data_IF_669427137776
#
_entry.id   IF_669427137776
#
_cell.length_a   1.000
_cell.length_b   1.000
_cell.length_c   1.000
_cell.angle_alpha   90.00
_cell.angle_beta   90.00
_cell.angle_gamma   90.00
#
_symmetry.space_group_name_H-M   'P 1'
#
loop_
_entity.id
_entity.type
_entity.pdbx_description
1 polymer ?
#
# COMPACT_ATOMS: atom_id res chain seq x y z
N UNK A 1 15.57 6.00 29.39
CA UNK A 1 13.88 6.38 29.36
C UNK A 1 13.39 6.12 28.39
N UNK A 2 12.31 5.46 27.51
CA UNK A 2 11.53 6.01 26.67
C UNK A 2 10.94 7.14 26.69
N UNK A 3 11.18 7.31 25.78
CA UNK A 3 10.13 9.22 25.71
C UNK A 3 9.03 8.71 26.03
N UNK A 4 7.64 9.49 27.16
CA UNK A 4 6.60 9.57 27.62
C UNK A 4 5.71 9.27 26.30
N UNK A 5 4.34 8.24 26.29
CA UNK A 5 3.47 8.17 25.04
C UNK A 5 3.39 9.08 24.63
N UNK A 6 3.32 9.65 23.64
CA UNK A 6 2.58 10.86 22.60
C UNK A 6 1.61 10.71 21.86
N UNK A 7 0.98 11.94 21.96
CA UNK A 7 -1.01 11.65 21.07
C UNK A 7 -0.62 11.71 19.56
N UNK A 8 0.74 12.03 19.16
CA UNK A 8 1.10 12.50 17.91
C UNK A 8 2.94 12.18 17.59
N UNK A 9 2.65 11.80 16.33
CA UNK A 9 4.02 11.49 15.98
C UNK A 9 4.56 12.02 14.75
N UNK A 10 5.51 12.58 14.44
CA UNK A 10 5.77 13.28 13.02
C UNK A 10 6.99 11.76 12.08
N UNK A 11 7.64 10.87 13.04
CA UNK A 11 7.98 9.52 12.64
C UNK A 11 7.42 8.34 12.17
N UNK A 12 7.90 8.32 11.21
CA UNK A 12 7.19 7.04 10.48
C UNK A 12 7.14 5.65 10.99
N UNK A 13 8.09 5.62 11.90
CA UNK A 13 8.47 4.22 12.57
C UNK A 13 7.58 4.37 14.30
N UNK A 14 7.22 5.44 14.56
CA UNK A 14 6.64 6.10 15.75
C UNK A 14 5.10 5.66 15.81
N UNK A 15 4.81 5.33 17.19
CA UNK A 15 3.90 4.44 17.68
C UNK A 15 3.00 5.71 18.50
N UNK A 16 1.98 5.83 18.69
CA UNK A 16 0.91 6.85 19.20
C UNK A 16 0.07 6.33 20.53
N UNK A 17 0.17 7.00 21.10
CA UNK A 17 -1.28 6.65 22.46
C UNK A 17 -2.30 6.02 21.99
N UNK A 18 -3.45 4.94 22.01
CA UNK A 18 -4.36 4.78 21.73
C UNK A 18 -5.38 5.75 22.83
N UNK A 19 -6.11 6.39 22.15
CA UNK A 19 -7.63 6.76 22.64
C UNK A 19 -9.24 6.04 22.55
N UNK A 20 -9.15 5.20 23.96
CA UNK A 20 -10.71 4.51 24.07
C UNK A 20 -11.33 5.42 24.59
N UNK A 21 -12.37 5.11 24.50
CA UNK A 21 -13.76 5.73 24.97
C UNK A 21 -14.51 4.59 25.98
N UNK A 22 -14.88 4.43 26.83
CA UNK A 22 -15.38 3.74 27.99
C UNK A 22 -16.43 3.19 27.34
N UNK A 23 -17.39 4.04 26.30
CA UNK A 23 -18.63 3.02 25.42
C UNK A 23 -18.70 3.69 23.95
N UNK A 24 -19.81 3.10 23.59
CA UNK A 24 -19.59 3.54 22.29
C UNK A 24 -18.47 2.90 21.29
N UNK A 25 -18.46 3.82 19.72
CA UNK A 25 -17.90 3.50 18.40
C UNK A 25 -16.22 3.53 19.21
N UNK A 26 -16.27 4.58 19.96
CA UNK A 26 -14.21 4.85 20.54
C UNK A 26 -13.79 3.48 21.26
N UNK A 27 -15.06 2.83 21.87
CA UNK A 27 -14.84 1.62 22.84
C UNK A 27 -14.03 0.43 22.08
N UNK A 28 -13.80 0.16 20.59
CA UNK A 28 -13.67 -0.66 20.34
C UNK A 28 -12.19 -1.21 20.22
N UNK A 29 -11.84 -2.55 19.96
CA UNK A 29 -10.30 -2.52 20.42
C UNK A 29 -9.94 -2.40 18.77
N UNK A 30 -8.81 -1.33 18.89
CA UNK A 30 -7.97 -0.94 17.67
C UNK A 30 -7.10 -2.17 16.89
N UNK A 31 -7.68 -2.50 15.30
CA UNK A 31 -7.39 -3.57 15.33
C UNK A 31 -6.33 -2.92 13.49
N UNK A 32 -5.39 -3.83 13.06
CA UNK A 32 -4.43 -3.39 11.85
C UNK A 32 -5.09 -3.61 10.69
N UNK A 33 -4.99 -3.31 9.60
CA UNK A 33 -5.05 -3.54 8.41
C UNK A 33 -4.87 -4.94 7.67
N UNK A 34 -3.82 -5.70 7.74
CA UNK A 34 -3.49 -7.19 8.34
C UNK A 34 -4.74 -8.03 9.24
N UNK A 35 -4.85 -7.64 9.65
CA UNK A 35 -6.27 -8.20 10.57
C UNK A 35 -7.27 -8.50 10.43
N UNK A 36 -7.85 -6.96 9.93
CA UNK A 36 -8.95 -6.48 9.32
C UNK A 36 -9.61 -7.28 7.97
N UNK A 37 -8.17 -7.43 7.52
CA UNK A 37 -8.09 -8.04 5.90
C UNK A 37 -8.45 -9.89 6.17
N UNK A 38 -7.94 -9.99 7.09
CA UNK A 38 -7.43 -11.67 7.54
C UNK A 38 -9.03 -12.44 7.53
N UNK A 39 -9.53 -11.22 8.49
CA UNK A 39 -10.98 -11.66 9.03
C UNK A 39 -11.88 -11.69 7.81
N UNK A 40 -12.01 -10.39 6.95
CA UNK A 40 -12.73 -10.47 5.65
C UNK A 40 -12.35 -11.89 5.52
N UNK A 41 -11.55 -12.44 5.02
CA UNK A 41 -11.25 -13.47 3.86
C UNK A 41 -11.61 -14.60 4.69
N UNK A 42 -11.48 -14.84 5.84
CA UNK A 42 -12.49 -15.70 6.54
C UNK A 42 -13.76 -15.71 6.78
N UNK A 43 -14.57 -14.90 6.72
CA UNK A 43 -15.78 -14.59 6.80
C UNK A 43 -16.18 -14.87 4.99
N UNK A 44 -15.18 -14.23 4.27
CA UNK A 44 -16.37 -13.91 2.50
C UNK A 44 -15.20 -14.37 1.60
N UNK A 45 -14.55 -15.49 1.69
CA UNK A 45 -13.40 -16.16 0.85
C UNK A 45 -13.73 -15.84 -0.56
N UNK A 46 -14.81 -16.96 -0.72
CA UNK A 46 -15.77 -17.05 -2.08
C UNK A 46 -16.64 -16.18 -2.45
N UNK A 47 -16.22 -14.95 -2.33
CA UNK A 47 -17.06 -13.61 -2.58
C UNK A 47 -16.13 -12.59 -3.32
N UNK A 48 -17.04 -12.30 -4.47
CA UNK A 48 -15.69 -10.98 -5.07
C UNK A 48 -15.17 -9.71 -4.25
N UNK A 49 -13.84 -9.61 -4.36
CA UNK A 49 -13.51 -8.54 -3.65
C UNK A 49 -12.42 -7.64 -4.56
N UNK A 50 -12.21 -7.86 -5.79
CA UNK A 50 -11.81 -7.15 -6.61
C UNK A 50 -12.56 -7.23 -8.09
N UNK A 51 -12.61 -5.97 -8.72
CA UNK A 51 -13.80 -6.50 -9.66
C UNK A 51 -12.61 -5.28 -11.11
N UNK A 52 -12.10 -5.83 -11.83
CA UNK A 52 -11.31 -4.81 -12.95
C UNK A 52 -11.57 -5.20 -14.24
N UNK A 53 -11.58 -4.27 -15.38
CA UNK A 53 -11.41 -4.20 -16.70
C UNK A 53 -10.44 -4.18 -17.43
N UNK A 54 -10.21 -5.77 -17.82
CA UNK A 54 -9.04 -5.23 -18.77
C UNK A 54 -9.13 -5.51 -20.12
N UNK A 55 -9.26 -4.66 -20.67
CA UNK A 55 -9.58 -4.37 -22.71
C UNK A 55 -11.02 -4.00 -22.38
N UNK A 56 -11.56 -5.96 -22.68
CA UNK A 56 -12.66 -6.50 -22.84
C UNK A 56 -13.17 -7.09 -21.91
N UNK A 57 -12.54 -7.43 -21.09
CA UNK A 57 -12.62 -8.49 -20.33
C UNK A 57 -13.06 -8.31 -19.09
N UNK A 58 -13.86 -8.78 -17.97
CA UNK A 58 -14.03 -8.66 -16.61
C UNK A 58 -12.77 -9.84 -15.69
N UNK A 59 -12.18 -9.07 -15.23
CA UNK A 59 -11.67 -9.97 -14.25
C UNK A 59 -11.86 -9.82 -12.53
N UNK A 60 -11.86 -10.78 -12.09
CA UNK A 60 -13.04 -11.07 -10.76
C UNK A 60 -11.90 -11.56 -10.02
N UNK A 61 -11.63 -11.11 -9.15
CA UNK A 61 -10.80 -11.62 -7.70
C UNK A 61 -11.90 -11.87 -6.62
N UNK A 62 -11.75 -13.07 -6.16
CA UNK A 62 -12.28 -13.32 -4.72
C UNK A 62 -11.40 -12.82 -3.63
N UNK A 63 -11.82 -12.87 -2.10
CA UNK A 63 -11.01 -12.68 -1.21
C UNK A 63 -9.86 -13.45 -0.89
N UNK A 64 -10.19 -14.66 -1.45
CA UNK A 64 -8.54 -15.22 -0.86
C UNK A 64 -7.94 -15.15 -2.21
N UNK A 65 -8.44 -15.11 -3.14
CA UNK A 65 -7.31 -14.87 -4.56
C UNK A 65 -6.49 -13.59 -4.75
N UNK A 66 -7.79 -12.47 -3.89
CA UNK A 66 -7.17 -10.98 -3.62
C UNK A 66 -5.76 -10.87 -2.15
N UNK A 67 -6.25 -11.53 -1.39
CA UNK A 67 -5.17 -11.63 -0.45
C UNK A 67 -4.38 -12.24 -0.75
N UNK A 68 -3.93 -13.57 -1.13
CA UNK A 68 -3.27 -14.21 -2.08
C UNK A 68 -2.37 -13.68 -2.80
N UNK A 69 -2.82 -12.73 -3.67
CA UNK A 69 -2.03 -11.39 -4.46
C UNK A 69 -1.37 -10.82 -3.63
N UNK A 70 -1.98 -10.44 -3.03
CA UNK A 70 -1.66 -8.59 -2.04
C UNK A 70 -0.13 -9.52 -1.24
N UNK A 71 -0.40 -10.32 -0.42
CA UNK A 71 1.08 -11.60 -0.12
C UNK A 71 1.53 -11.87 -1.04
N UNK A 72 1.80 -12.62 -1.99
CA UNK A 72 2.57 -11.96 -2.94
C UNK A 72 3.50 -11.09 -3.55
N UNK A 73 2.57 -9.97 -3.50
CA UNK A 73 3.66 -8.09 -3.82
C UNK A 73 4.35 -8.24 -2.58
N UNK A 74 3.26 -8.44 -1.77
CA UNK A 74 4.13 -8.02 -0.39
C UNK A 74 5.66 -9.10 -0.34
N UNK A 75 6.01 -10.26 -0.13
CA UNK A 75 6.57 -11.13 -0.37
C UNK A 75 7.85 -10.47 -1.52
N UNK A 76 7.40 -9.82 -2.67
CA UNK A 76 7.91 -9.19 -3.55
C UNK A 76 8.82 -7.65 -3.53
N UNK A 77 8.28 -7.35 -2.58
CA UNK A 77 8.35 -6.06 -2.16
C UNK A 77 9.88 -6.47 -1.02
N UNK A 78 9.66 -7.17 -0.23
CA UNK A 78 10.80 -7.87 0.82
C UNK A 78 11.78 -8.13 -0.09
N UNK A 79 11.79 -8.98 -0.95
CA UNK A 79 13.04 -9.58 -1.97
C UNK A 79 13.36 -7.96 -2.76
N UNK A 80 13.08 -7.69 -3.13
CA UNK A 80 13.44 -6.25 -3.39
C UNK A 80 13.93 -5.46 -2.79
N UNK A 81 13.96 -5.91 -1.15
CA UNK A 81 14.71 -4.92 -0.26
C UNK A 81 13.96 -3.82 0.69
N UNK A 82 12.54 -3.78 0.33
CA UNK A 82 11.34 -2.41 1.08
C UNK A 82 11.75 -3.29 2.71
N UNK A 83 12.47 -1.85 3.01
CA UNK A 83 12.70 -1.55 5.01
C UNK A 83 11.66 -1.56 5.42
N UNK A 84 11.41 -2.00 6.36
CA UNK A 84 10.11 -1.82 7.55
C UNK A 84 10.00 0.25 7.52
N UNK A 85 8.76 0.80 7.50
CA UNK A 85 8.51 2.37 7.69
C UNK A 85 8.51 2.92 6.24
N UNK A 86 9.37 1.84 5.15
CA UNK A 86 9.42 2.97 4.35
C UNK A 86 8.41 2.97 3.17
N UNK A 87 8.32 4.24 1.98
CA UNK A 87 7.13 3.98 1.39
C UNK A 87 7.54 3.08 0.36
N UNK A 88 6.50 2.50 -0.10
CA UNK A 88 6.12 1.96 -1.95
C UNK A 88 5.08 2.75 -2.63
N UNK A 89 5.97 3.48 -3.33
CA UNK A 89 5.25 4.64 -4.14
C UNK A 89 3.85 4.01 -4.95
N UNK A 90 2.95 4.45 -5.80
CA UNK A 90 1.96 3.80 -6.49
C UNK A 90 2.14 5.48 -7.23
N UNK A 91 2.83 5.23 -8.56
CA UNK A 91 2.16 6.43 -9.50
C UNK A 91 1.42 5.89 -10.60
N UNK A 92 0.09 6.20 -10.85
CA UNK A 92 -0.93 5.60 -11.57
C UNK A 92 -2.23 5.48 -11.47
N UNK A 93 -2.98 5.71 -12.03
CA UNK A 93 -4.63 5.59 -12.23
C UNK A 93 -5.10 4.23 -11.38
N UNK A 94 -6.24 4.17 -11.89
CA UNK A 94 -6.88 3.01 -10.72
C UNK A 94 -6.86 2.06 -11.55
N UNK A 95 -6.17 0.66 -10.77
CA UNK A 95 -6.23 -0.63 -11.17
C UNK A 95 -6.00 -1.75 -9.86
N UNK A 96 -6.27 -2.91 -10.55
CA UNK A 96 -5.74 -3.98 -9.79
C UNK A 96 -4.34 -3.91 -9.04
N UNK A 97 -3.48 -4.01 -9.85
CA UNK A 97 -2.19 -3.86 -9.61
C UNK A 97 -2.13 -2.87 -8.66
N UNK A 98 -2.55 -1.87 -8.47
CA UNK A 98 -2.50 -0.44 -7.36
C UNK A 98 -3.13 -1.25 -6.43
N UNK A 99 -4.20 -1.52 -6.30
CA UNK A 99 -4.70 -1.90 -4.72
C UNK A 99 -3.92 -3.37 -4.61
N UNK A 100 -3.45 -4.15 -5.05
CA UNK A 100 -2.56 -5.23 -4.94
C UNK A 100 -1.32 -4.60 -4.28
N UNK A 101 -0.90 -3.81 -4.79
CA UNK A 101 0.48 -3.21 -4.17
C UNK A 101 0.08 -2.48 -3.49
N UNK A 102 -0.43 -1.76 -3.03
CA UNK A 102 -0.74 -0.69 -2.13
C UNK A 102 -1.16 -1.60 -0.11
N UNK A 103 -1.57 -2.97 -0.73
CA UNK A 103 -2.02 -3.62 0.46
C UNK A 103 -1.16 -4.53 0.89
N UNK A 104 -0.25 -4.29 -0.42
CA UNK A 104 0.88 -5.77 -0.01
C UNK A 104 2.20 -4.74 0.69
N UNK A 105 2.55 -3.49 0.46
CA UNK A 105 3.15 -2.97 0.70
C UNK A 105 2.71 -2.89 2.69
N UNK A 106 1.66 -2.70 2.91
CA UNK A 106 0.98 -2.60 4.00
C UNK A 106 1.57 -4.30 5.04
N UNK A 107 1.38 -5.00 4.61
CA UNK A 107 1.56 -6.59 4.63
C UNK A 107 2.81 -6.41 4.75
N UNK A 108 3.74 -6.56 3.95
CA UNK A 108 5.32 -5.98 4.54
C UNK A 108 6.18 -5.14 5.11
N UNK A 109 4.96 -4.55 5.89
CA UNK A 109 5.35 -3.81 7.01
C UNK A 109 6.29 -2.08 6.95
N UNK A 110 5.77 -2.15 5.05
CA UNK A 110 6.12 -0.72 4.65
C UNK A 110 4.89 0.53 4.61
N UNK A 111 5.13 1.50 4.11
CA UNK A 111 3.92 2.40 3.87
C UNK A 111 3.52 2.43 2.59
N UNK A 112 1.98 2.76 2.39
CA UNK A 112 1.45 2.92 1.14
C UNK A 112 1.46 4.22 0.41
N UNK A 113 1.88 4.71 -0.47
CA UNK A 113 2.63 5.65 -0.92
C UNK A 113 1.56 6.48 -1.92
N UNK A 114 1.02 6.75 -2.46
CA UNK A 114 0.11 7.14 -3.54
C UNK A 114 0.28 7.94 -4.45
N UNK A 115 1.09 8.46 -5.61
CA UNK A 115 1.37 9.50 -6.38
C UNK A 115 -0.03 9.77 -7.13
N UNK A 116 -0.06 11.18 -7.39
CA UNK A 116 -1.09 11.12 -8.66
C UNK A 116 -0.33 11.17 -10.07
N UNK A 117 -1.23 10.39 -10.97
CA UNK A 117 -0.73 10.71 -12.06
C UNK A 117 -0.30 11.25 -13.15
N UNK A 118 -0.85 12.91 -12.60
CA UNK A 118 -0.85 14.32 -13.35
C UNK A 118 0.23 14.78 -12.30
N UNK A 119 1.02 14.69 -11.65
CA UNK A 119 1.75 15.50 -11.01
C UNK A 119 3.15 15.16 -11.54
N UNK A 120 3.94 16.70 -11.82
CA UNK A 120 4.66 16.84 -12.36
C UNK A 120 6.01 16.02 -12.21
N UNK A 121 6.99 15.93 -12.96
CA UNK A 121 8.48 15.36 -12.40
C UNK A 121 9.06 15.74 -11.00
N UNK A 122 8.59 16.89 -10.83
CA UNK A 122 9.58 17.52 -9.42
C UNK A 122 8.57 17.37 -7.95
N UNK A 123 7.32 17.38 -8.37
CA UNK A 123 6.47 16.96 -7.79
C UNK A 123 6.08 15.41 -7.48
N UNK A 124 6.46 14.49 -8.09
CA UNK A 124 6.79 12.98 -8.04
C UNK A 124 8.34 12.84 -7.23
N UNK A 125 9.29 13.45 -7.58
CA UNK A 125 10.69 13.36 -6.69
C UNK A 125 9.85 14.07 -5.37
N UNK A 126 9.29 14.92 -5.22
CA UNK A 126 9.25 15.58 -3.88
C UNK A 126 8.69 14.08 -3.22
N UNK A 127 7.65 14.33 -3.47
CA UNK A 127 6.48 12.51 -2.85
C UNK A 127 8.07 11.75 -2.41
N UNK A 128 8.57 11.10 -3.39
CA UNK A 128 9.55 9.73 -3.68
C UNK A 128 10.76 10.21 -2.22
N UNK A 129 11.37 11.53 -2.33
CA UNK A 129 12.04 11.38 -0.86
C UNK A 129 11.62 11.96 -0.13
N UNK A 130 10.62 12.90 0.13
CA UNK A 130 9.42 13.07 1.39
C UNK A 130 9.04 11.94 1.91
N UNK A 131 8.79 10.99 1.49
CA UNK A 131 8.42 9.18 2.12
C UNK A 131 9.29 8.29 2.20
N UNK A 132 10.20 8.61 1.48
CA UNK A 132 11.78 7.91 1.38
C UNK A 132 11.16 6.33 0.82
N UNK A 133 11.08 6.33 -0.35
CA UNK A 133 10.07 5.60 -0.71
C UNK A 133 11.39 4.36 -1.60
N UNK A 134 11.20 3.45 -0.77
CA UNK A 134 12.03 2.24 -1.46
C UNK A 134 11.83 1.79 -2.61
N UNK A 135 10.59 1.44 -2.97
CA UNK A 135 10.32 0.74 -4.30
C UNK A 135 9.03 1.64 -5.15
N UNK A 136 8.84 1.74 -6.33
CA UNK A 136 7.92 2.63 -7.06
C UNK A 136 7.72 1.69 -7.76
N UNK A 137 6.05 1.77 -8.19
CA UNK A 137 5.50 1.12 -9.13
C UNK A 137 4.65 2.55 -10.10
N UNK A 138 5.06 2.26 -11.11
CA UNK A 138 4.80 2.98 -12.25
C UNK A 138 3.57 2.42 -13.36
N UNK A 139 2.59 2.92 -14.05
CA UNK A 139 1.48 2.73 -14.58
C UNK A 139 2.14 1.93 -15.63
N UNK A 140 2.98 2.85 -16.78
CA UNK A 140 3.23 2.81 -17.86
C UNK A 140 4.59 3.74 -18.27
N UNK A 141 4.44 3.52 -19.74
CA UNK A 141 6.13 3.94 -19.73
C UNK A 141 6.00 5.54 -20.07
N UNK A 142 4.68 6.27 -20.16
CA UNK A 142 4.88 7.83 -19.57
C UNK A 142 4.93 7.78 -18.18
N UNK A 143 4.37 7.06 -17.52
CA UNK A 143 4.91 7.35 -15.81
C UNK A 143 6.33 7.17 -15.87
N UNK A 144 6.78 6.12 -16.38
CA UNK A 144 8.08 5.46 -16.14
C UNK A 144 9.27 6.53 -16.68
N UNK A 145 9.14 7.30 -18.03
CA UNK A 145 10.09 8.10 -18.75
C UNK A 145 9.85 9.34 -17.68
N UNK A 146 8.49 9.71 -16.97
CA UNK A 146 8.72 11.12 -16.11
C UNK A 146 9.49 10.57 -14.56
N UNK A 147 9.78 9.56 -14.40
CA UNK A 147 10.93 9.29 -13.07
C UNK A 147 12.26 9.06 -13.43
N UNK A 148 12.48 8.55 -14.75
CA UNK A 148 13.57 8.34 -14.58
C UNK A 148 14.63 9.75 -15.87
N UNK A 149 13.33 10.76 -16.02
CA UNK A 149 13.82 12.21 -16.04
C UNK A 149 14.51 12.67 -14.80
N UNK A 150 14.46 11.91 -13.84
CA UNK A 150 14.83 12.92 -12.21
C UNK A 150 16.18 11.87 -12.08
N UNK A 151 16.94 13.20 -11.81
CA UNK A 151 18.49 12.98 -11.18
C UNK A 151 18.16 11.56 -10.11
N UNK A 152 19.23 10.31 -10.25
CA UNK A 152 18.74 9.56 -9.53
C UNK A 152 19.65 10.25 -7.98
N UNK A 153 20.45 10.87 -7.86
CA UNK A 153 20.98 11.94 -6.50
C UNK A 153 19.55 11.89 -5.77
N UNK A 154 18.64 12.49 -6.72
CA UNK A 154 17.37 13.25 -5.98
C UNK A 154 16.49 12.05 -5.19
N UNK A 155 16.92 10.57 -5.46
CA UNK A 155 15.90 9.68 -5.23
C UNK A 155 16.39 8.43 -4.67
N UNK A 156 17.32 8.66 -3.74
CA UNK A 156 18.89 7.80 -2.82
C UNK A 156 17.99 6.79 -2.54
N UNK A 157 17.06 6.71 -1.99
CA UNK A 157 16.06 5.36 -1.46
C UNK A 157 15.49 4.84 -2.09
N UNK A 158 15.39 5.20 -3.59
CA UNK A 158 14.52 4.21 -4.26
C UNK A 158 15.79 3.24 -4.88
N UNK A 159 14.92 1.94 -4.54
CA UNK A 159 15.56 0.83 -5.06
C UNK A 159 15.61 -0.13 -6.50
N UNK A 160 14.11 0.02 -6.39
CA UNK A 160 13.63 -1.02 -7.79
C UNK A 160 12.46 0.23 -8.49
N UNK A 161 11.71 0.04 -9.64
CA UNK A 161 10.77 0.39 -10.44
C UNK A 161 9.95 -0.87 -11.24
N UNK A 162 8.64 -0.86 -10.97
CA UNK A 162 7.88 -1.63 -11.60
C UNK A 162 7.10 -1.06 -11.85
N UNK A 163 7.09 -1.19 -13.84
CA UNK A 163 6.31 -0.91 -14.71
C UNK A 163 4.71 -2.22 -14.38
N UNK A 164 4.52 -1.67 -14.68
CA UNK A 164 2.58 -2.60 -14.12
C UNK A 164 1.96 -2.97 -15.42
N UNK A 165 1.89 -1.99 -16.22
CA UNK A 165 1.16 -2.14 -17.73
C UNK A 165 2.38 -2.19 -19.00
N UNK A 166 2.06 -2.91 -19.99
CA UNK A 166 2.58 -3.34 -20.89
C UNK A 166 2.48 -2.00 -22.10
N UNK A 167 3.18 -1.80 -23.16
CA UNK A 167 4.19 -2.23 -23.53
C UNK A 167 5.55 -1.77 -22.25
N UNK A 168 6.69 -2.12 -21.70
CA UNK A 168 7.83 -2.13 -21.38
C UNK A 168 9.16 -1.73 -22.66
N UNK A 169 9.47 -0.44 -22.62
CA UNK A 169 10.10 -0.33 -23.99
C UNK A 169 11.88 -0.45 -23.15
N UNK A 170 11.66 -0.14 -22.14
CA UNK A 170 12.94 -0.28 -21.25
C UNK A 170 13.64 -1.67 -20.84
N UNK A 171 14.91 -2.31 -21.87
CA UNK A 171 14.89 -3.70 -21.11
C UNK A 171 16.40 -3.48 -20.47
N UNK A 172 17.16 -2.38 -20.51
CA UNK A 172 18.78 -2.63 -19.61
C UNK A 172 19.21 -2.20 -18.54
N UNK A 173 17.68 -1.96 -17.87
CA UNK A 173 17.94 -1.08 -16.59
C UNK A 173 17.97 -2.23 -15.42
N UNK A 174 18.68 -2.68 -14.47
CA UNK A 174 19.07 -3.54 -13.54
C UNK A 174 18.23 -3.41 -12.72
N UNK A 175 17.50 -2.55 -12.18
CA UNK A 175 16.35 -2.37 -11.08
C UNK A 175 15.10 -2.20 -11.78
N UNK A 176 14.69 -2.32 -12.90
CA UNK A 176 13.27 -2.05 -13.40
C UNK A 176 12.14 -3.75 -14.01
N UNK A 177 11.57 -3.61 -13.63
CA UNK A 177 10.72 -5.35 -13.42
C UNK A 177 9.59 -4.92 -14.12
N UNK A 178 8.88 -5.97 -14.55
CA UNK A 178 7.80 -6.33 -15.23
C UNK A 178 6.51 -6.43 -14.09
N UNK A 179 5.10 -6.11 -14.34
CA UNK A 179 4.13 -6.63 -13.01
C UNK A 179 4.74 -8.31 -12.82
N UNK A 180 4.58 -9.14 -14.08
CA UNK A 180 4.77 -10.44 -13.64
C UNK A 180 6.49 -10.93 -13.10
N UNK A 181 7.29 -10.15 -13.70
CA UNK A 181 8.76 -10.34 -12.97
C UNK A 181 8.48 -10.04 -11.52
N UNK A 182 8.23 -8.93 -11.40
CA UNK A 182 7.66 -8.29 -9.78
C UNK A 182 6.97 -9.36 -9.20
N UNK A 183 5.97 -9.96 -9.61
CA UNK A 183 4.84 -10.67 -8.84
C UNK A 183 5.79 -12.32 -9.00
N UNK A 184 6.72 -12.66 -9.90
CA UNK A 184 7.57 -14.33 -9.73
C UNK A 184 8.52 -13.93 -8.61
N UNK A 185 9.20 -12.79 -8.00
CA UNK A 185 9.95 -12.30 -7.09
C UNK A 185 9.53 -12.88 -5.80
N UNK A 186 8.14 -12.75 -5.39
CA UNK A 186 7.22 -13.09 -4.40
C UNK A 186 7.61 -14.51 -4.07
N UNK A 187 8.12 -15.41 -5.15
CA UNK A 187 8.03 -17.17 -4.66
C UNK A 187 9.38 -17.50 -3.76
N UNK A 188 10.14 -15.96 -4.08
CA UNK A 188 11.72 -16.80 -3.06
C UNK A 188 11.86 -16.56 -1.72
N UNK A 189 10.61 -15.48 -1.12
CA UNK A 189 10.38 -15.49 0.20
C UNK A 189 9.77 -16.32 1.10
N UNK A 190 9.85 -17.15 1.71
CA UNK A 190 8.75 -18.07 2.66
C UNK A 190 7.56 -17.53 3.63
N UNK A 191 6.70 -17.56 3.39
CA UNK A 191 5.05 -17.30 3.91
C UNK A 191 5.38 -16.67 5.20
N UNK A 192 6.16 -17.54 5.72
CA UNK A 192 6.39 -17.54 7.72
C UNK A 192 7.37 -16.14 8.29
N UNK A 193 8.21 -15.71 7.01
CA UNK A 193 8.97 -14.24 6.84
C UNK A 193 8.00 -13.22 6.70
N UNK A 194 7.28 -13.35 6.04
CA UNK A 194 6.28 -12.32 5.84
C UNK A 194 4.91 -12.53 7.03
N UNK A 195 4.23 -13.17 8.05
CA UNK A 195 3.67 -13.61 8.51
C UNK A 195 4.01 -13.13 10.11
N UNK A 196 5.52 -13.14 10.17
CA UNK A 196 6.54 -12.70 11.09
C UNK A 196 6.28 -11.06 11.13
N UNK A 197 6.46 -10.30 10.23
CA UNK A 197 6.30 -8.92 9.81
C UNK A 197 4.75 -8.55 10.01
N UNK A 198 3.54 -9.94 9.15
CA UNK A 198 2.44 -9.41 10.15
C UNK A 198 2.25 -9.25 11.42
N UNK A 199 2.69 -9.80 12.14
CA UNK A 199 2.65 -9.99 13.26
C UNK A 199 3.11 -8.92 14.78
N UNK A 200 4.54 -8.24 13.85
CA UNK A 200 5.03 -7.40 14.84
C UNK A 200 4.10 -5.94 14.44
N UNK A 201 3.19 -5.65 13.60
CA UNK A 201 2.63 -4.32 12.90
C UNK A 201 1.16 -4.16 14.31
N UNK A 202 1.64 -2.74 14.40
CA UNK A 202 0.73 -2.41 15.61
C UNK A 202 -0.66 -1.51 15.31
N UNK A 203 -1.95 -1.41 15.63
CA UNK A 203 -3.08 -0.59 15.08
C UNK A 203 -2.64 0.91 14.91
N UNK A 204 -1.86 1.47 15.97
CA UNK A 204 -1.29 3.04 16.17
C UNK A 204 0.11 3.39 15.25
N UNK A 205 0.51 2.28 14.61
CA UNK A 205 1.13 2.58 13.47
C UNK A 205 1.07 3.35 12.07
N UNK A 206 1.89 4.02 11.52
CA UNK A 206 1.69 4.48 10.41
C UNK A 206 1.53 3.73 9.37
N UNK A 207 0.04 3.57 8.17
CA UNK A 207 0.37 2.50 7.35
C UNK A 207 0.27 2.96 6.34
N UNK A 208 -0.64 4.45 5.65
CA UNK A 208 -0.42 5.07 4.43
C UNK A 208 0.08 6.64 4.75
N UNK A 209 0.67 7.38 3.83
CA UNK A 209 0.90 8.33 3.32
C UNK A 209 0.30 9.08 2.54
N UNK A 210 -0.39 10.38 2.67
CA UNK A 210 -1.82 10.84 1.58
C UNK A 210 -0.67 12.02 1.20
N UNK A 211 -0.51 12.69 0.06
CA UNK A 211 0.25 13.72 -0.04
C UNK A 211 -0.98 14.70 -0.32
N UNK A 212 -1.20 15.60 -0.04
CA UNK A 212 -2.34 16.77 -0.36
C UNK A 212 -1.91 18.16 -1.18
N UNK A 213 -2.24 18.19 -2.34
CA UNK A 213 -1.70 19.63 -3.43
C UNK A 213 -1.41 20.81 -2.55
N UNK A 214 -1.57 20.91 -1.19
CA UNK A 214 -1.20 21.85 -0.22
C UNK A 214 -1.43 23.03 -0.95
N UNK A 215 -2.35 24.13 -0.85
CA UNK A 215 -3.13 25.80 -1.30
C UNK A 215 -1.57 26.50 -1.11
N UNK A 216 -0.61 26.50 -0.81
CA UNK A 216 0.12 27.51 -0.14
C UNK A 216 1.61 27.20 -0.47
N UNK A 217 2.11 25.85 -0.98
CA UNK A 217 3.55 25.44 -1.17
C UNK A 217 2.96 23.95 -1.38
N UNK A 218 4.81 23.44 -1.23
CA UNK A 218 4.80 21.91 -1.38
C UNK A 218 3.82 20.91 -0.68
N UNK A 219 3.15 19.80 -1.43
CA UNK A 219 2.44 18.92 -0.90
C UNK A 219 3.03 18.44 0.56
N UNK A 220 2.03 18.10 1.58
CA UNK A 220 2.23 17.63 2.60
C UNK A 220 1.77 16.42 3.04
N UNK A 221 2.74 15.40 3.90
CA UNK A 221 2.25 13.71 3.76
C UNK A 221 1.44 13.86 4.99
N UNK A 222 0.13 13.48 4.79
CA UNK A 222 -0.42 13.04 6.14
C UNK A 222 -0.29 11.27 6.47
N UNK A 223 0.29 11.42 7.44
CA UNK A 223 0.24 10.36 8.24
C UNK A 223 -1.04 9.26 8.69
N UNK A 224 -1.88 8.62 7.97
CA UNK A 224 -2.49 7.72 8.52
C UNK A 224 -2.08 6.30 9.31
N UNK A 225 -2.92 6.13 10.57
CA UNK A 225 -2.22 4.82 11.21
C UNK A 225 -3.53 3.69 10.72
N UNK A 226 -2.76 2.54 11.06
CA UNK A 226 -3.96 1.74 10.93
C UNK A 226 -5.44 1.66 11.22
N UNK A 227 -5.37 1.64 12.92
CA UNK A 227 -6.72 2.39 13.37
C UNK A 227 -7.80 2.83 12.92
N UNK A 228 -7.02 4.23 12.34
CA UNK A 228 -7.69 5.16 11.72
C UNK A 228 -8.37 4.27 9.88
N UNK A 229 -7.68 3.82 9.73
CA UNK A 229 -8.37 3.71 8.26
C UNK A 229 -9.03 2.28 9.09
N UNK A 230 -8.98 0.95 10.01
CA UNK A 230 -9.90 0.03 10.18
C UNK A 230 -11.19 0.48 10.93
N UNK A 231 -11.43 2.10 11.60
CA UNK A 231 -12.07 2.39 11.91
C UNK A 231 -13.09 3.38 11.10
N UNK A 232 -12.29 3.89 10.60
CA UNK A 232 -12.84 4.45 9.44
C UNK A 232 -13.92 3.85 8.23
N UNK A 233 -13.20 2.26 7.94
CA UNK A 233 -13.95 1.63 7.51
C UNK A 233 -15.25 1.19 8.23
N UNK A 234 -14.76 0.22 9.21
CA UNK A 234 -15.69 -0.44 10.09
C UNK A 234 -16.95 0.99 10.28
N UNK A 235 -16.88 2.29 10.47
CA UNK A 235 -18.07 3.58 10.65
C UNK A 235 -18.75 3.22 9.30
N UNK A 236 -18.35 3.83 8.60
CA UNK A 236 -18.53 3.93 6.83
C UNK A 236 -19.44 2.68 6.60
N UNK A 237 -19.27 1.41 6.52
CA UNK A 237 -19.68 0.24 6.25
C UNK A 237 -21.14 0.18 7.24
N UNK A 238 -20.83 0.33 8.24
CA UNK A 238 -22.23 0.23 9.21
C UNK A 238 -23.00 1.25 9.07
N UNK A 239 -22.80 2.34 8.97
CA UNK A 239 -23.45 3.44 8.42
C UNK A 239 -24.36 3.76 6.84
N UNK A 240 -23.64 2.83 6.02
CA UNK A 240 -24.05 2.62 4.80
C UNK A 240 -25.05 1.34 5.24
N UNK A 241 -24.96 0.90 5.84
CA UNK A 241 -25.63 -0.63 6.00
C UNK A 241 -25.21 -1.48 5.24
N UNK A 242 -23.73 -1.34 4.61
CA UNK A 242 -22.68 -2.79 3.83
C UNK A 242 -22.57 -3.98 4.95
N UNK A 243 -23.89 -4.95 4.36
CA UNK A 243 -23.99 -6.23 5.44
C UNK A 243 -23.58 -7.33 4.46
N UNK A 244 -23.76 -7.24 3.11
CA UNK A 244 -24.01 -8.73 2.39
C UNK A 244 -23.78 -8.27 1.26
N UNK A 245 -22.29 -9.31 0.85
CA UNK A 245 -22.28 -9.57 -0.55
C UNK A 245 -23.40 -10.69 -1.12
N UNK A 246 -24.17 -9.80 -2.27
CA UNK A 246 -25.26 -10.53 -2.79
C UNK A 246 -25.22 -12.03 -3.72
N UNK A 247 -24.01 -11.98 -4.36
CA UNK A 247 -23.30 -12.90 -5.19
C UNK A 247 -22.19 -13.71 -4.64
N UNK A 248 -22.31 -15.17 -4.74
CA UNK A 248 -20.55 -15.74 -4.92
C UNK A 248 -20.54 -16.22 -6.03
N UNK A 249 -18.90 -16.14 -6.43
CA UNK A 249 -18.46 -16.99 -7.84
C UNK A 249 -18.69 -18.19 -7.55
N UNK A 250 -19.70 -18.71 -8.68
CA UNK A 250 -19.85 -19.90 -8.71
C UNK A 250 -18.54 -20.66 -8.74
#
# INVERSE_FOLDING_TARGET
MPPPPELWTIHADGEVLLRLSRHGVGHETPITIPELFRESVSRFGTYPALISKSCENWEILNFNQYYEACRKAARALIKLGLKRFHGVGILGFNSAEWSIASVGAILAGGISVGIYATNSAEACQYVIAGAKVNILLVENDLQLQKILSIPQSSMETLKAIIQYKLPIHEHDKENLYSWDDFMELGNSIPNSQLDQIIAEQKANQCAVLMYTSGTTGNPKGVMLSHDNITWTAGVVARDLGLSHAREKLA
#
